data_IF_716367243819
#
_entry.id   IF_716367243819
#
_cell.length_a   1.000
_cell.length_b   1.000
_cell.length_c   1.000
_cell.angle_alpha   90.00
_cell.angle_beta   90.00
_cell.angle_gamma   90.00
#
_symmetry.space_group_name_H-M   'P 1'
#
loop_
_entity.id
_entity.type
_entity.pdbx_description
1 polymer ?
#
# COMPACT_ATOMS: atom_id res chain seq x y z
N UNK A 1 -21.15 26.61 -2.94
CA UNK A 1 -20.17 25.55 -2.26
C UNK A 1 -20.51 24.38 -2.08
N UNK A 2 -19.97 23.62 -3.22
CA UNK A 2 -20.43 22.37 -2.94
C UNK A 2 -19.39 21.74 -1.73
N UNK A 3 -19.93 21.15 -0.57
CA UNK A 3 -18.92 20.31 0.03
C UNK A 3 -18.72 19.01 -0.65
N UNK A 4 -17.66 18.98 -0.97
CA UNK A 4 -16.94 17.69 -1.38
C UNK A 4 -17.52 16.37 0.14
N UNK A 5 -18.26 15.86 -0.03
CA UNK A 5 -18.29 14.87 0.84
C UNK A 5 -16.68 13.81 0.58
N UNK A 6 -15.67 13.39 1.83
CA UNK A 6 -15.04 12.75 1.79
C UNK A 6 -15.17 11.86 1.80
N UNK A 7 -15.39 10.45 1.23
CA UNK A 7 -15.51 9.07 1.17
C UNK A 7 -15.29 8.90 2.47
N UNK A 8 -16.16 8.65 3.32
CA UNK A 8 -15.79 7.84 4.77
C UNK A 8 -15.17 6.24 4.46
N UNK A 9 -14.16 6.03 4.57
CA UNK A 9 -13.49 4.69 4.57
C UNK A 9 -14.67 3.62 5.00
N UNK A 10 -15.62 3.03 4.78
CA UNK A 10 -16.14 1.78 4.44
C UNK A 10 -15.64 0.83 5.20
N UNK A 11 -15.84 0.41 6.61
CA UNK A 11 -15.05 -1.00 7.44
C UNK A 11 -15.04 -2.03 6.62
N UNK A 12 -14.67 -2.22 5.96
CA UNK A 12 -14.54 -4.34 5.15
C UNK A 12 -14.67 -4.05 3.68
N UNK A 13 -13.81 -2.87 2.80
CA UNK A 13 -13.51 -3.49 1.57
C UNK A 13 -12.61 -4.31 2.00
N UNK A 14 -12.54 -5.59 1.23
CA UNK A 14 -11.62 -6.62 1.24
C UNK A 14 -11.04 -6.37 0.61
N UNK A 15 -9.28 -6.67 0.88
CA UNK A 15 -8.73 -6.57 0.13
C UNK A 15 -8.29 -7.96 -0.62
N UNK A 16 -8.43 -8.09 -2.16
CA UNK A 16 -8.33 -9.50 -2.38
C UNK A 16 -7.01 -9.81 -2.29
N UNK A 17 -6.98 -11.29 -2.25
CA UNK A 17 -5.47 -11.75 -2.20
C UNK A 17 -4.76 -11.57 -4.02
N UNK A 18 -3.61 -11.19 -3.62
CA UNK A 18 -2.99 -11.26 -4.62
C UNK A 18 -2.83 -11.72 -5.58
N UNK A 19 -2.60 -12.37 -6.69
CA UNK A 19 -2.30 -12.75 -8.07
C UNK A 19 -1.73 -12.62 -9.36
N UNK A 20 -1.12 -13.55 -9.81
CA UNK A 20 -0.21 -13.46 -11.01
C UNK A 20 -0.89 -12.38 -11.76
N UNK A 21 -0.48 -11.27 -12.30
CA UNK A 21 -0.97 -10.29 -13.34
C UNK A 21 -1.98 -9.58 -12.57
N UNK A 22 -1.83 -9.20 -11.42
CA UNK A 22 -3.44 -8.91 -10.23
C UNK A 22 -2.64 -6.99 -10.09
N UNK A 23 -3.10 -6.20 -11.10
CA UNK A 23 -3.14 -5.02 -10.56
C UNK A 23 -3.60 -4.09 -9.40
N UNK A 24 -3.46 -2.96 -8.87
CA UNK A 24 -3.37 -2.04 -7.84
C UNK A 24 -5.16 -1.44 -8.47
N UNK A 25 -5.40 -1.95 -10.02
CA UNK A 25 -7.10 -1.18 -9.97
C UNK A 25 -7.58 -1.81 -9.14
N UNK A 26 -7.90 -3.54 -8.99
CA UNK A 26 -8.64 -4.36 -8.41
C UNK A 26 -8.88 -3.86 -6.66
N UNK A 27 -7.82 -2.91 -6.54
CA UNK A 27 -8.06 -2.48 -4.70
C UNK A 27 -9.27 -1.17 -4.72
N UNK A 28 -9.20 -0.92 -3.33
CA UNK A 28 -10.17 0.10 -3.19
C UNK A 28 -9.09 1.16 -3.08
N UNK A 29 -9.92 2.73 -3.56
CA UNK A 29 -8.57 3.04 -3.95
C UNK A 29 -7.53 3.79 -2.70
N UNK A 30 -8.16 3.74 -1.76
CA UNK A 30 -7.02 4.26 -0.48
C UNK A 30 -5.69 3.23 -0.58
N UNK A 31 -6.52 1.92 -0.90
CA UNK A 31 -5.30 0.66 -0.51
C UNK A 31 -3.89 1.17 -2.27
N UNK A 32 -4.98 1.11 -2.70
CA UNK A 32 -4.31 1.30 -4.66
C UNK A 32 -3.47 2.65 -4.49
N UNK A 33 -3.71 3.58 -3.63
CA UNK A 33 -2.91 4.78 -3.45
C UNK A 33 -1.29 4.44 -3.01
N UNK A 34 -1.61 3.62 -1.75
CA UNK A 34 -0.59 2.90 -0.75
C UNK A 34 0.59 2.33 -1.89
N UNK A 35 -0.25 1.10 -2.78
CA UNK A 35 0.41 0.68 -3.62
C UNK A 35 1.44 1.26 -4.90
N UNK A 36 0.51 2.07 -5.02
CA UNK A 36 1.20 2.85 -6.52
C UNK A 36 1.99 4.07 -5.83
N UNK A 37 1.99 4.46 -4.48
CA UNK A 37 3.13 5.16 -4.53
C UNK A 37 4.40 4.21 -3.95
N UNK A 38 4.70 3.43 -3.50
CA UNK A 38 5.34 2.14 -3.53
C UNK A 38 6.34 1.99 -4.51
N UNK A 39 5.51 1.57 -5.66
CA UNK A 39 6.07 1.25 -6.60
C UNK A 39 6.79 2.71 -7.28
N UNK A 40 5.96 3.55 -7.20
CA UNK A 40 6.64 4.89 -7.77
C UNK A 40 8.08 5.40 -7.32
N UNK A 41 8.19 5.07 -5.80
CA UNK A 41 9.11 5.75 -5.23
C UNK A 41 10.18 4.54 -5.10
N UNK A 42 10.10 3.29 -5.22
CA UNK A 42 10.87 2.28 -4.66
C UNK A 42 10.92 1.32 -6.23
N UNK A 43 10.90 1.48 -7.47
CA UNK A 43 10.92 0.93 -8.54
C UNK A 43 11.95 -0.26 -8.57
N UNK A 44 12.88 -0.16 -7.78
CA UNK A 44 13.80 -1.54 -7.91
C UNK A 44 13.88 -1.83 -6.48
N UNK A 45 13.15 -1.62 -5.71
CA UNK A 45 12.71 -2.86 -4.69
C UNK A 45 13.98 -1.92 -3.24
N UNK A 46 13.63 -0.98 -2.90
CA UNK A 46 14.96 -0.27 -2.12
C UNK A 46 14.43 -0.60 -1.04
N UNK A 47 15.51 0.29 0.30
CA UNK A 47 15.01 -0.10 1.82
C UNK A 47 13.42 0.16 2.46
N UNK A 48 12.09 0.81 1.71
CA UNK A 48 10.96 0.22 1.99
C UNK A 48 10.68 2.04 2.47
N UNK A 49 10.19 1.90 2.65
CA UNK A 49 8.99 3.34 3.30
C UNK A 49 8.15 2.48 4.80
N UNK A 50 8.99 3.37 6.17
CA UNK A 50 8.09 3.14 7.11
C UNK A 50 6.74 4.05 7.16
N UNK A 51 5.73 4.01 8.07
CA UNK A 51 4.32 3.82 8.09
C UNK A 51 4.08 5.70 8.40
N UNK A 52 4.79 6.59 8.91
CA UNK A 52 5.14 7.85 8.75
C UNK A 52 5.38 8.40 7.82
N UNK A 53 6.56 7.88 6.55
CA UNK A 53 6.98 8.35 5.68
C UNK A 53 5.97 8.40 4.73
N UNK A 54 5.25 7.00 4.53
CA UNK A 54 3.65 6.93 3.98
C UNK A 54 2.41 7.99 4.22
N UNK A 55 2.39 7.97 5.69
CA UNK A 55 1.62 9.07 5.66
C UNK A 55 1.79 10.37 4.76
N UNK A 56 3.11 11.16 5.38
CA UNK A 56 3.45 12.33 4.65
C UNK A 56 3.50 12.00 3.17
N UNK A 57 3.88 11.40 2.91
CA UNK A 57 3.66 11.17 0.94
C UNK A 57 2.46 11.04 0.97
N UNK A 58 2.00 10.68 1.12
CA UNK A 58 0.15 10.58 0.98
C UNK A 58 -0.83 11.70 1.54
N UNK A 59 0.61 12.77 1.98
CA UNK A 59 -0.07 14.27 2.12
C UNK A 59 -1.11 14.39 3.29
N UNK A 60 -0.72 13.24 4.27
CA UNK A 60 -1.82 13.05 5.21
C UNK A 60 -1.38 13.45 6.80
N UNK A 61 -1.86 14.33 7.59
CA UNK A 61 -1.58 15.02 8.62
C UNK A 61 -0.49 13.84 9.49
N UNK A 62 0.73 14.73 10.24
CA UNK A 62 1.46 13.55 10.87
C UNK A 62 1.00 13.26 12.44
N UNK A 63 -0.17 12.98 12.56
CA UNK A 63 -0.47 12.22 14.10
C UNK A 63 -0.25 10.73 14.04
N UNK A 64 -0.44 10.64 15.55
CA UNK A 64 -0.12 8.97 15.59
C UNK A 64 -1.93 8.13 15.14
N UNK A 65 -2.88 8.54 15.25
CA UNK A 65 -3.90 8.10 14.46
C UNK A 65 -3.42 7.54 13.03
N UNK A 66 -3.39 9.16 12.31
CA UNK A 66 -3.28 8.61 10.81
C UNK A 66 -2.35 7.70 10.41
N UNK A 67 -0.98 8.12 11.09
CA UNK A 67 -0.14 7.03 10.81
C UNK A 67 -0.39 5.45 11.09
N UNK A 68 -1.05 5.47 12.59
CA UNK A 68 -1.54 4.04 12.03
C UNK A 68 -2.74 3.54 11.62
N UNK A 69 -3.63 4.28 11.47
CA UNK A 69 -4.37 3.65 9.79
C UNK A 69 -3.60 3.50 8.86
N UNK A 70 -2.66 4.38 8.59
CA UNK A 70 -1.63 3.85 7.07
C UNK A 70 -0.96 2.52 7.59
N UNK A 71 -0.40 2.39 8.98
CA UNK A 71 0.37 1.27 8.90
C UNK A 71 -0.58 -0.38 8.73
N UNK A 72 -1.64 -0.03 9.55
CA UNK A 72 -2.83 -1.05 9.55
C UNK A 72 -3.33 -1.31 7.87
N UNK A 73 -3.61 -0.06 7.23
CA UNK A 73 -3.76 -0.60 5.61
C UNK A 73 -2.78 -1.18 5.05
N UNK A 74 -1.23 -0.99 5.18
CA UNK A 74 -0.14 -1.23 4.60
C UNK A 74 0.33 -3.05 5.27
N UNK A 75 0.09 -3.39 6.39
CA UNK A 75 0.02 -4.70 7.02
C UNK A 75 -1.08 -5.32 6.41
N UNK A 76 -2.31 -4.71 6.30
CA UNK A 76 -3.10 -5.71 5.42
C UNK A 76 -2.98 -6.12 4.35
N UNK A 77 -2.14 -5.16 3.22
CA UNK A 77 -1.88 -5.35 2.04
C UNK A 77 -0.30 -6.41 1.51
N UNK A 78 0.04 -6.26 2.64
CA UNK A 78 1.42 -7.26 2.84
C UNK A 78 0.60 -8.82 3.68
N UNK A 79 0.17 -9.01 4.05
CA UNK A 79 -0.92 -9.93 4.31
C UNK A 79 -1.25 -10.74 3.44
N UNK A 80 -1.90 -9.69 2.57
CA UNK A 80 -2.20 -9.85 1.20
C UNK A 80 -2.06 -10.28 0.09
N UNK A 81 -0.72 -9.82 -0.08
CA UNK A 81 0.40 -10.51 -0.87
C UNK A 81 0.79 -9.33 -1.99
N UNK A 82 -0.07 -7.57 -1.89
CA UNK A 82 0.02 -7.04 -2.54
C UNK A 82 1.32 -6.31 -2.12
N UNK A 83 2.04 -6.19 -1.04
CA UNK A 83 3.17 -5.46 -1.00
C UNK A 83 4.26 -6.90 0.39
N UNK A 84 5.56 -6.17 0.30
CA UNK A 84 6.69 -6.90 0.92
C UNK A 84 6.33 -5.99 2.76
N UNK A 85 7.05 -6.72 3.98
CA UNK A 85 7.52 -6.07 4.25
C UNK A 85 8.75 -6.66 4.87
N UNK A 86 9.36 -5.32 5.71
CA UNK A 86 10.95 -6.10 5.67
C UNK A 86 10.73 -6.01 7.36
N UNK A 87 12.17 -6.95 7.82
CA UNK A 87 12.05 -6.95 9.47
C UNK A 87 11.94 -6.17 9.87
N UNK A 88 12.90 -4.79 9.73
CA UNK A 88 12.27 -3.42 10.49
C UNK A 88 11.39 -2.62 10.62
N UNK A 89 9.88 -3.69 9.61
CA UNK A 89 8.82 -2.70 9.60
C UNK A 89 8.48 -1.37 8.44
N UNK A 90 9.23 -2.10 7.79
CA UNK A 90 9.25 -0.86 6.61
C UNK A 90 8.27 -1.41 5.05
N UNK A 91 7.80 -0.75 4.74
CA UNK A 91 7.28 -1.66 3.37
C UNK A 91 7.57 -1.09 1.85
N UNK A 92 7.45 -2.41 1.32
CA UNK A 92 8.64 -2.17 0.39
C UNK A 92 7.32 -2.74 -1.21
N UNK A 93 7.44 -2.37 -2.36
CA UNK A 93 6.82 -3.11 -3.64
C UNK A 93 6.82 -4.63 -3.02
N UNK A 94 5.85 -5.69 -3.33
CA UNK A 94 6.40 -6.92 -4.15
C UNK A 94 7.16 -7.15 -4.59
N UNK A 95 8.35 -7.72 -4.41
CA UNK A 95 9.67 -8.15 -5.46
C UNK A 95 8.20 -8.31 -7.00
N UNK A 96 9.32 -7.92 -7.87
CA UNK A 96 8.77 -8.46 -9.17
C UNK A 96 8.95 -9.83 -8.75
N UNK A 97 8.50 -10.94 -9.09
CA UNK A 97 8.38 -12.10 -9.25
C UNK A 97 8.95 -12.10 -11.15
N UNK A 98 10.50 -12.12 -11.05
CA UNK A 98 11.28 -12.60 -12.02
C UNK A 98 10.28 -13.93 -12.71
N UNK A 99 9.71 -13.56 -14.15
CA UNK A 99 8.96 -15.26 -14.67
C UNK A 99 9.92 -15.86 -14.47
N UNK A 100 9.75 -16.93 -13.67
CA UNK A 100 10.61 -18.18 -13.72
C UNK A 100 10.60 -18.38 -15.36
N UNK A 101 11.76 -17.99 -15.85
CA UNK A 101 12.49 -18.25 -17.48
C UNK A 101 12.32 -19.75 -17.51
N UNK A 102 11.11 -20.12 -17.83
CA UNK A 102 10.66 -21.54 -18.17
C UNK A 102 12.21 -22.52 -18.38
N UNK A 103 12.04 -23.75 -17.63
CA UNK A 103 12.59 -25.32 -18.10
C UNK A 103 13.12 -25.26 -19.79
#
# INVERSE_FOLDING_TARGET
MKAEAVPVPVAGSIVPRWRQGATAEALAPDYRRIVELLEGELPDGGEGLMARELTARLGLELVPAKIEGVRSKARRLVERGWLAASPSGRFMPRARSVPDAAS
#
